data_IF_846360890620
#
_entry.id   IF_846360890620
#
_cell.length_a   1.000
_cell.length_b   1.000
_cell.length_c   1.000
_cell.angle_alpha   90.00
_cell.angle_beta   90.00
_cell.angle_gamma   90.00
#
_symmetry.space_group_name_H-M   'P 1'
#
loop_
_entity.id
_entity.type
_entity.pdbx_description
1 polymer ?
#
# COMPACT_ATOMS: atom_id res chain seq x y z
N UNK A 1 -6.75 11.83 19.11
CA UNK A 1 -5.91 10.35 18.89
C UNK A 1 -5.48 10.78 17.10
N UNK A 2 -3.84 10.51 17.33
CA UNK A 2 -3.51 10.95 15.84
C UNK A 2 -3.26 9.70 15.15
N UNK A 3 -3.07 9.55 14.12
CA UNK A 3 -2.82 8.73 13.37
C UNK A 3 -2.35 8.77 12.02
N UNK A 4 -1.47 8.16 11.09
CA UNK A 4 -1.21 8.12 10.24
C UNK A 4 -1.89 7.34 8.66
N UNK A 5 -2.17 8.08 7.62
CA UNK A 5 -3.22 7.73 6.26
C UNK A 5 -1.72 7.25 5.07
N UNK A 6 -1.58 6.58 4.23
CA UNK A 6 -0.45 6.62 3.13
C UNK A 6 -1.39 6.89 2.10
N UNK A 7 -0.54 7.64 1.57
CA UNK A 7 -0.69 8.63 0.03
C UNK A 7 -0.04 7.20 -1.24
N UNK A 8 -0.73 6.56 -1.83
CA UNK A 8 0.03 6.40 -3.41
C UNK A 8 0.55 7.12 -4.11
N UNK A 9 1.58 7.38 -4.71
CA UNK A 9 2.51 8.98 -5.43
C UNK A 9 2.24 8.34 -6.69
N UNK A 10 2.68 8.98 -7.55
CA UNK A 10 2.87 9.08 -9.06
C UNK A 10 4.18 8.74 -8.98
N UNK A 11 5.58 9.12 -8.33
CA UNK A 11 6.19 8.71 -8.51
C UNK A 11 7.01 7.61 -8.83
N UNK A 12 7.99 6.69 -9.08
CA UNK A 12 8.16 5.28 -9.30
C UNK A 12 9.74 5.44 -8.21
N UNK A 13 10.45 6.63 -8.62
CA UNK A 13 11.53 6.47 -7.74
C UNK A 13 12.01 7.85 -7.07
N UNK A 14 13.02 8.08 -6.26
CA UNK A 14 13.05 9.02 -5.15
C UNK A 14 13.79 10.07 -6.32
N UNK A 15 14.85 9.81 -7.56
CA UNK A 15 14.78 10.37 -8.61
C UNK A 15 14.01 11.17 -9.45
N UNK A 16 12.55 10.45 -9.51
CA UNK A 16 11.33 11.39 -10.06
C UNK A 16 11.15 12.57 -9.54
N UNK A 17 11.57 13.16 -7.93
CA UNK A 17 10.62 14.32 -7.68
C UNK A 17 11.23 15.23 -7.60
N UNK A 18 10.94 16.08 -8.19
CA UNK A 18 11.27 17.37 -8.01
C UNK A 18 11.24 18.60 -6.89
N UNK A 19 10.67 18.30 -6.27
CA UNK A 19 10.30 18.78 -4.79
C UNK A 19 11.18 18.40 -4.11
N UNK A 20 11.72 19.47 -3.32
CA UNK A 20 12.37 19.14 -1.89
C UNK A 20 11.58 18.54 -0.81
N UNK A 21 12.11 17.10 -0.65
CA UNK A 21 11.81 16.08 -0.03
C UNK A 21 11.95 16.76 1.49
N UNK A 22 12.56 17.95 1.94
CA UNK A 22 12.99 18.27 3.31
C UNK A 22 11.92 18.14 4.63
N UNK A 23 10.10 17.76 4.40
CA UNK A 23 9.65 17.11 5.10
C UNK A 23 8.47 16.75 5.11
N UNK A 24 8.71 15.37 3.66
CA UNK A 24 8.03 14.15 3.20
C UNK A 24 8.83 12.83 3.21
N UNK A 25 7.68 11.71 4.36
CA UNK A 25 8.25 10.93 4.61
C UNK A 25 7.51 9.72 3.54
N UNK A 26 8.54 9.02 2.05
CA UNK A 26 8.24 8.37 1.76
C UNK A 26 8.82 6.77 1.87
N UNK A 27 7.77 5.77 1.36
CA UNK A 27 8.12 4.41 1.17
C UNK A 27 8.57 4.04 0.08
N UNK A 28 9.77 3.70 -0.37
CA UNK A 28 10.03 2.70 -1.43
C UNK A 28 10.26 1.53 -1.22
N UNK A 29 10.24 0.62 -2.46
CA UNK A 29 10.33 -0.71 -2.33
C UNK A 29 8.96 -1.96 -1.67
N UNK A 30 8.04 -1.23 -1.62
CA UNK A 30 6.70 -2.15 -1.28
C UNK A 30 6.14 -2.84 -2.80
N UNK A 31 5.75 -4.05 -2.38
CA UNK A 31 5.09 -5.00 -3.33
C UNK A 31 3.65 -4.97 -3.17
N UNK A 32 2.97 -4.97 -3.82
CA UNK A 32 1.37 -5.65 -3.93
C UNK A 32 1.31 -6.92 -4.33
N UNK A 33 0.34 -7.70 -3.74
CA UNK A 33 0.22 -8.81 -4.12
C UNK A 33 -1.25 -9.11 -3.37
N UNK A 34 -1.70 -9.87 -4.64
CA UNK A 34 -3.48 -10.27 -4.60
C UNK A 34 -4.39 -8.97 -5.30
N UNK A 35 -3.63 -8.43 -6.05
CA UNK A 35 -4.40 -7.26 -6.64
C UNK A 35 -2.99 -6.83 -7.73
N UNK A 36 -3.30 -5.93 -8.35
CA UNK A 36 -2.84 -4.87 -9.46
C UNK A 36 -2.80 -3.60 -8.88
N UNK A 37 -2.26 -2.67 -9.35
CA UNK A 37 -2.23 -1.05 -8.66
C UNK A 37 -2.27 -0.75 -10.67
N UNK A 38 -3.45 0.30 -10.60
CA UNK A 38 -3.51 1.04 -11.90
C UNK A 38 -2.76 2.52 -11.41
N UNK A 39 -1.53 2.75 -11.96
CA UNK A 39 -1.06 4.22 -11.86
C UNK A 39 -1.55 5.15 -12.44
N UNK A 40 -2.14 5.21 -13.62
CA UNK A 40 -2.51 6.13 -13.92
C UNK A 40 -4.22 6.64 -13.07
N UNK A 41 -4.76 6.07 -12.93
CA UNK A 41 -5.93 5.89 -12.27
C UNK A 41 -5.71 6.08 -10.46
N UNK A 42 -4.49 5.94 -10.10
CA UNK A 42 -4.29 5.60 -8.64
C UNK A 42 -5.15 4.93 -7.46
N UNK A 43 -5.55 3.85 -8.34
CA UNK A 43 -6.54 2.38 -7.49
C UNK A 43 -6.10 1.39 -7.67
N UNK A 44 -6.49 0.42 -6.72
CA UNK A 44 -6.72 -1.15 -7.16
C UNK A 44 -7.61 -1.54 -8.21
N UNK A 45 -6.67 -2.69 -8.95
CA UNK A 45 -7.35 -3.17 -10.05
C UNK A 45 -6.90 -4.48 -10.08
N UNK A 46 -7.60 -5.60 -10.66
CA UNK A 46 -7.90 -6.93 -10.54
C UNK A 46 -6.44 -7.38 -11.32
N UNK A 47 -5.29 -8.68 -10.75
CA UNK A 47 -4.15 -8.73 -10.63
C UNK A 47 -4.39 -9.24 -12.23
N UNK A 48 -3.25 -9.04 -13.14
CA UNK A 48 -3.10 -9.84 -14.60
C UNK A 48 -2.60 -11.10 -14.39
N UNK A 49 -3.23 -12.29 -15.20
CA UNK A 49 -2.49 -13.60 -14.85
C UNK A 49 -1.32 -13.74 -14.65
N UNK A 50 -0.11 -13.01 -15.14
CA UNK A 50 1.20 -13.19 -15.26
C UNK A 50 2.02 -13.07 -13.94
N UNK A 51 1.08 -11.58 -13.51
CA UNK A 51 1.99 -11.02 -12.54
C UNK A 51 1.37 -11.09 -11.04
N UNK A 52 2.17 -12.14 -9.81
CA UNK A 52 1.90 -12.72 -8.79
C UNK A 52 1.97 -11.31 -7.60
N UNK A 53 3.17 -10.46 -7.90
CA UNK A 53 3.35 -9.45 -7.41
C UNK A 53 3.73 -8.30 -8.28
N UNK A 54 3.36 -7.09 -7.20
CA UNK A 54 3.66 -6.33 -8.41
C UNK A 54 3.92 -4.73 -7.21
N UNK A 55 5.39 -4.67 -7.87
CA UNK A 55 6.25 -3.13 -7.07
C UNK A 55 5.32 -1.72 -7.29
N UNK A 56 5.02 -1.32 -6.15
CA UNK A 56 4.19 -0.10 -6.12
C UNK A 56 5.23 1.43 -6.30
N UNK A 57 4.70 1.89 -7.05
CA UNK A 57 5.35 3.63 -6.63
C UNK A 57 5.37 3.73 -5.08
N UNK A 58 6.24 4.89 -5.36
CA UNK A 58 6.47 5.48 -3.80
C UNK A 58 5.41 5.81 -2.90
N UNK A 59 5.80 5.22 -1.77
CA UNK A 59 3.88 5.63 -0.86
C UNK A 59 4.39 6.75 0.24
N UNK A 60 3.81 7.53 0.53
CA UNK A 60 4.09 9.44 1.39
C UNK A 60 2.99 9.12 2.34
N UNK A 61 3.24 8.66 4.03
CA UNK A 61 3.16 9.33 5.05
C UNK A 61 2.37 10.38 5.34
N UNK A 62 1.30 10.76 5.62
CA UNK A 62 1.03 11.84 5.70
C UNK A 62 0.35 11.76 7.45
N UNK A 63 0.69 12.72 8.21
CA UNK A 63 0.04 12.18 9.71
C UNK A 63 -1.06 13.00 10.23
N UNK A 64 -2.33 12.50 10.63
CA UNK A 64 -3.75 13.23 9.81
C UNK A 64 -4.44 12.39 11.65
N UNK A 65 -5.49 13.52 11.55
CA UNK A 65 -6.34 13.48 13.01
C UNK A 65 -6.92 12.26 12.42
N UNK A 66 -7.65 11.10 13.09
CA UNK A 66 -8.26 9.87 12.71
C UNK A 66 -10.05 10.42 12.46
N UNK A 67 -10.19 11.36 12.87
CA UNK A 67 -11.97 11.75 12.46
C UNK A 67 -11.78 12.64 10.96
N UNK A 68 -10.48 12.84 10.28
CA UNK A 68 -10.23 13.43 9.01
C UNK A 68 -10.38 12.73 8.21
N UNK A 69 -10.11 11.24 7.79
CA UNK A 69 -9.88 10.14 7.37
C UNK A 69 -11.41 9.94 6.88
N UNK A 70 -11.74 9.97 5.07
CA UNK A 70 -12.61 9.00 4.68
C UNK A 70 -12.23 7.83 4.31
N UNK A 71 -12.69 6.91 4.98
CA UNK A 71 -12.24 5.54 4.48
C UNK A 71 -13.01 4.57 3.69
N UNK A 72 -14.07 5.30 3.19
CA UNK A 72 -15.10 4.39 2.75
C UNK A 72 -14.43 3.22 1.37
N UNK A 73 -13.46 4.08 0.64
CA UNK A 73 -13.12 3.88 -0.82
C UNK A 73 -11.55 3.70 -0.56
N UNK A 74 -11.12 3.42 0.90
CA UNK A 74 -9.70 2.54 1.01
C UNK A 74 -10.01 1.71 1.59
N UNK A 75 -9.10 0.68 1.20
CA UNK A 75 -8.59 -0.82 1.73
C UNK A 75 -7.58 -0.39 2.94
N UNK A 76 -7.65 -0.69 4.04
CA UNK A 76 -6.81 -0.98 5.20
C UNK A 76 -6.14 -2.16 4.66
N UNK A 77 -4.91 -2.05 3.66
CA UNK A 77 -4.04 -2.73 3.69
C UNK A 77 -3.15 -3.37 4.63
N UNK A 78 -2.81 -4.83 4.67
CA UNK A 78 -1.68 -4.70 5.55
C UNK A 78 -0.45 -4.69 5.07
N UNK A 79 0.76 -4.22 5.48
CA UNK A 79 2.12 -4.46 5.14
C UNK A 79 2.66 -5.58 5.69
N UNK A 80 3.38 -6.29 5.12
CA UNK A 80 4.29 -7.70 6.17
C UNK A 80 5.44 -7.62 5.64
N UNK A 81 6.50 -8.26 6.56
CA UNK A 81 7.96 -7.93 6.53
C UNK A 81 7.84 -9.06 4.97
N UNK A 82 7.74 -10.35 5.01
CA UNK A 82 7.28 -11.63 3.74
C UNK A 82 6.24 -11.75 3.36
N UNK A 83 6.41 -12.99 2.75
CA UNK A 83 5.23 -13.00 1.72
C UNK A 83 4.57 -14.40 3.01
N UNK A 84 5.41 -14.53 3.90
CA UNK A 84 5.00 -15.75 5.16
C UNK A 84 4.28 -15.14 5.46
N UNK A 85 3.53 -13.46 5.41
CA UNK A 85 2.79 -13.10 6.51
C UNK A 85 2.98 -12.87 7.60
N UNK A 86 2.24 -13.11 8.79
CA UNK A 86 2.07 -13.23 10.47
C UNK A 86 2.29 -14.60 10.98
N UNK A 87 3.52 -14.80 11.32
CA UNK A 87 3.23 -16.18 11.97
C UNK A 87 2.59 -16.25 13.71
N UNK A 88 2.87 -17.44 14.11
CA UNK A 88 1.79 -18.04 15.03
C UNK A 88 1.87 -16.85 16.14
N UNK A 89 3.48 -16.49 16.71
CA UNK A 89 3.82 -15.50 17.11
C UNK A 89 4.03 -14.20 17.35
N UNK A 90 3.20 -13.94 16.53
CA UNK A 90 2.55 -13.03 15.86
C UNK A 90 3.84 -11.74 15.30
N UNK A 91 4.46 -12.13 14.85
CA UNK A 91 5.66 -11.53 13.52
C UNK A 91 5.37 -11.38 12.28
N UNK A 92 6.04 -10.50 11.43
CA UNK A 92 5.52 -10.14 10.34
C UNK A 92 4.83 -8.85 9.78
N UNK A 93 3.08 -8.61 10.94
CA UNK A 93 2.92 -7.55 10.50
C UNK A 93 3.61 -6.54 10.94
N UNK A 94 3.55 -5.30 10.46
CA UNK A 94 4.37 -4.19 10.36
C UNK A 94 3.45 -2.75 10.78
N UNK A 95 2.24 -2.67 9.47
CA UNK A 95 1.31 -1.88 9.71
C UNK A 95 0.03 -1.83 8.47
N UNK A 96 -1.19 -1.03 8.36
CA UNK A 96 -2.08 -0.95 7.62
C UNK A 96 -1.71 0.42 6.77
N UNK A 97 -1.14 0.11 5.53
CA UNK A 97 -1.18 1.05 4.34
C UNK A 97 -3.23 1.03 3.95
N UNK A 98 -3.52 2.51 3.27
CA UNK A 98 -4.26 2.62 2.44
C UNK A 98 -4.48 2.62 1.29
N UNK A 99 -5.08 2.11 0.69
CA UNK A 99 -5.03 1.72 -0.60
C UNK A 99 -6.65 2.26 -1.58
N UNK A 100 -6.20 3.38 -2.53
CA UNK A 100 -7.42 4.07 -3.23
C UNK A 100 -8.35 2.39 -4.24
N UNK A 101 -9.34 2.31 -3.84
CA UNK A 101 -10.25 1.34 -4.43
C UNK A 101 -11.67 1.92 -5.32
N UNK A 102 -12.16 1.70 -6.26
CA UNK A 102 -13.36 2.10 -7.28
C UNK A 102 -14.37 0.43 -6.80
N UNK A 103 -13.76 -0.26 -6.33
CA UNK A 103 -14.41 -1.53 -6.10
C UNK A 103 -14.47 -1.54 -4.75
N UNK A 104 -15.81 -2.53 -4.19
CA UNK A 104 -16.16 -2.41 -2.57
C UNK A 104 -14.93 -3.34 -1.90
N UNK A 105 -14.72 -3.17 -1.00
CA UNK A 105 -13.41 -3.34 -0.25
C UNK A 105 -13.58 -4.96 0.12
N UNK A 106 -15.13 -5.40 0.21
CA UNK A 106 -14.53 -7.23 0.49
C UNK A 106 -14.16 -7.73 -0.56
N UNK A 107 -14.54 -7.44 -1.75
CA UNK A 107 -13.52 -7.68 -3.05
C UNK A 107 -11.96 -8.26 -2.60
N UNK A 108 -11.44 -6.77 -2.42
CA UNK A 108 -9.89 -7.11 -1.86
C UNK A 108 -9.62 -8.26 -0.68
N UNK A 109 -10.53 -7.69 0.45
CA UNK A 109 -10.87 -8.41 1.42
C UNK A 109 -10.15 -10.09 1.26
N UNK A 110 -11.27 -10.71 -0.08
CA UNK A 110 -11.21 -12.09 -0.18
C UNK A 110 -10.14 -12.25 -1.17
N UNK A 111 -9.69 -11.46 -1.82
CA UNK A 111 -8.53 -11.59 -2.79
C UNK A 111 -7.25 -11.62 -1.88
N UNK A 112 -7.36 -11.44 -0.71
CA UNK A 112 -5.83 -11.29 0.25
C UNK A 112 -4.84 -10.29 0.06
N UNK A 113 -5.45 -8.96 -0.72
CA UNK A 113 -4.30 -8.58 -1.00
C UNK A 113 -3.60 -7.97 0.08
N UNK A 114 -2.43 -7.66 0.04
CA UNK A 114 -2.05 -7.03 0.89
C UNK A 114 -0.33 -6.33 0.22
N UNK A 115 0.58 -5.89 1.13
CA UNK A 115 1.92 -5.24 0.68
C UNK A 115 2.79 -5.74 1.08
N UNK A 116 3.95 -6.19 0.43
CA UNK A 116 5.30 -6.57 1.29
C UNK A 116 6.33 -5.99 1.60
N UNK A 117 6.97 -6.00 2.38
CA UNK A 117 8.67 -5.15 2.40
C UNK A 117 9.71 -5.85 1.85
N UNK A 118 9.66 -7.38 1.98
CA UNK A 118 10.42 -7.94 1.03
C UNK A 118 10.01 -9.19 0.30
N UNK A 119 10.29 -9.00 -0.98
CA UNK A 119 9.74 -10.61 -1.69
C UNK A 119 10.94 -11.62 -1.40
N UNK A 120 10.71 -12.52 -0.74
CA UNK A 120 11.00 -13.32 -0.68
C UNK A 120 11.92 -13.98 -2.26
N UNK A 121 13.10 -14.14 -2.04
CA UNK A 121 14.49 -14.22 -3.35
C UNK A 121 15.07 -15.74 -3.08
#
# INVERSE_FOLDING_TARGET
>A
RTTFYTHVTKWQNINDIDEPIQNICLIEGLYLEGAGWDIENNCLIEQTNKQLIQMMPLIKIIPIETYRINMNNYLATPVYITSDRRNAMGIGFVFEASLYTKKNLSHWILSGVCLLLNTDS
#
